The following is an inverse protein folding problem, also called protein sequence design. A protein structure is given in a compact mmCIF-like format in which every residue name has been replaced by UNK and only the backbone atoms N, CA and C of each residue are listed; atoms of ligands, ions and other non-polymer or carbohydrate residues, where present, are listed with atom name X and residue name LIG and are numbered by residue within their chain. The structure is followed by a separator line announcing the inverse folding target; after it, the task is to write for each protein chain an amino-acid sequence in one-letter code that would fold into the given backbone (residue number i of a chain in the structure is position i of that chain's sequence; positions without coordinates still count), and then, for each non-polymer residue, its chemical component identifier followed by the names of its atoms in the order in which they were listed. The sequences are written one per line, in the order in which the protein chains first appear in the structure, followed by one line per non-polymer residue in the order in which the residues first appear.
data_IF_947125336994
#
_entry.id   IF_947125336994
#
_cell.length_a   1.000
_cell.length_b   1.000
_cell.length_c   1.000
_cell.angle_alpha   90.00
_cell.angle_beta   90.00
_cell.angle_gamma   90.00
#
_symmetry.space_group_name_H-M   'P 1'
#
loop_
_entity.id
_entity.type
_entity.pdbx_description
1 polymer ?
#
# COMPACT_ATOMS: atom_id res chain seq x y z
N UNK A 1 -3.38 -10.72 -15.94
CA UNK A 1 -2.84 -9.71 -16.45
C UNK A 1 -1.88 -9.11 -15.81
N UNK A 2 -0.66 -8.77 -16.06
CA UNK A 2 0.40 -8.20 -15.43
C UNK A 2 0.67 -6.78 -15.13
N UNK A 3 0.60 -6.29 -13.78
CA UNK A 3 0.57 -5.29 -12.97
C UNK A 3 1.88 -4.52 -13.90
N UNK A 4 1.68 -3.11 -14.24
CA UNK A 4 2.50 -2.58 -14.74
C UNK A 4 3.64 -2.53 -14.09
N UNK A 5 5.02 -2.77 -14.70
CA UNK A 5 5.92 -1.80 -13.84
C UNK A 5 6.20 -0.40 -13.43
N UNK A 6 5.84 -0.02 -12.50
CA UNK A 6 5.94 1.67 -11.87
C UNK A 6 7.55 2.15 -13.00
N UNK A 7 7.52 3.04 -13.19
CA UNK A 7 8.61 3.73 -14.37
C UNK A 7 9.43 3.78 -12.91
N UNK A 8 10.58 4.11 -13.25
CA UNK A 8 12.01 5.09 -11.96
C UNK A 8 11.04 6.06 -12.08
N UNK A 9 11.19 6.69 -13.05
CA UNK A 9 11.18 8.67 -12.91
C UNK A 9 9.98 8.69 -12.21
N UNK A 10 8.66 8.07 -12.59
CA UNK A 10 7.46 7.81 -11.75
C UNK A 10 7.76 8.03 -10.07
N UNK A 11 8.68 7.14 -9.60
CA UNK A 11 8.74 6.83 -8.20
C UNK A 11 9.57 7.96 -7.68
N UNK A 12 10.06 8.55 -8.36
CA UNK A 12 11.52 9.64 -8.12
C UNK A 12 10.57 10.75 -8.24
N UNK A 13 9.76 11.12 -8.63
CA UNK A 13 9.03 12.24 -8.70
C UNK A 13 8.16 12.06 -7.62
N UNK A 14 7.44 10.92 -6.82
CA UNK A 14 6.61 10.88 -6.11
C UNK A 14 7.69 10.57 -4.68
N UNK A 15 8.78 10.04 -4.83
CA UNK A 15 9.34 10.41 -3.55
C UNK A 15 9.60 12.08 -3.28
N UNK A 16 10.13 12.69 -4.06
CA UNK A 16 10.46 13.76 -4.32
C UNK A 16 9.66 14.88 -3.69
N UNK A 17 8.39 14.62 -4.05
CA UNK A 17 7.39 15.43 -3.68
C UNK A 17 6.88 15.32 -2.45
N UNK A 18 6.77 14.29 -1.88
CA UNK A 18 6.70 13.98 -0.40
C UNK A 18 7.50 14.23 0.76
N UNK A 19 8.79 14.49 0.29
CA UNK A 19 9.86 14.54 1.06
C UNK A 19 9.84 16.27 0.52
N UNK A 20 9.49 17.16 -0.08
CA UNK A 20 9.65 18.37 0.02
C UNK A 20 8.74 18.70 0.70
N UNK A 21 7.17 18.21 0.37
CA UNK A 21 5.64 18.71 1.69
C UNK A 21 6.30 18.31 2.94
N UNK A 22 7.13 17.42 3.27
CA UNK A 22 6.91 16.89 4.68
C UNK A 22 8.58 17.09 5.42
N UNK A 23 9.29 17.18 4.62
CA UNK A 23 10.85 17.48 4.84
C UNK A 23 11.15 15.97 4.96
N UNK A 24 12.68 15.89 5.16
CA UNK A 24 14.01 14.68 5.12
C UNK A 24 13.91 14.09 6.43
N UNK A 25 13.32 14.43 7.41
CA UNK A 25 13.65 13.62 8.78
C UNK A 25 13.06 12.70 8.65
N UNK A 26 13.32 11.86 9.79
CA UNK A 26 13.00 10.54 10.32
C UNK A 26 11.48 11.15 10.88
N UNK A 27 11.25 11.66 11.87
CA UNK A 27 10.33 11.85 11.71
C UNK A 27 9.02 12.03 11.10
N UNK A 28 9.30 12.50 10.07
CA UNK A 28 8.42 12.86 8.92
C UNK A 28 7.98 11.31 7.87
N UNK A 29 8.45 10.00 8.28
CA UNK A 29 8.90 8.91 7.72
C UNK A 29 7.12 8.47 7.98
N UNK A 30 6.62 8.52 8.11
CA UNK A 30 4.86 7.91 8.44
C UNK A 30 4.29 8.74 7.23
N UNK A 31 3.94 9.96 7.16
CA UNK A 31 3.42 10.86 6.23
C UNK A 31 4.26 10.70 4.91
N UNK A 32 5.54 10.42 4.85
CA UNK A 32 6.04 10.10 3.38
C UNK A 32 5.77 8.87 3.04
N UNK A 33 5.72 8.08 3.29
CA UNK A 33 5.41 6.75 3.26
C UNK A 33 3.85 6.39 2.78
N UNK A 34 2.93 7.17 3.45
CA UNK A 34 1.52 7.39 3.00
C UNK A 34 1.28 8.32 1.99
N UNK A 35 2.05 9.08 1.61
CA UNK A 35 2.03 9.67 -0.03
C UNK A 35 2.32 9.17 -0.69
N UNK A 36 3.44 8.36 -0.84
CA UNK A 36 4.31 7.80 -1.74
C UNK A 36 3.37 6.68 -1.88
N UNK A 37 3.22 5.71 -1.25
CA UNK A 37 1.89 4.68 -1.26
C UNK A 37 0.48 5.12 -2.21
N UNK A 38 0.39 5.92 -1.33
CA UNK A 38 -1.14 6.97 -2.04
C UNK A 38 -0.88 6.91 -3.58
N UNK A 39 -0.10 7.63 -3.78
CA UNK A 39 0.50 8.19 -5.10
C UNK A 39 0.66 7.07 -6.19
N UNK A 40 1.23 6.07 -5.65
CA UNK A 40 2.29 4.52 -6.59
C UNK A 40 1.19 3.73 -6.34
N UNK A 41 -0.09 3.52 -5.01
CA UNK A 41 -0.98 2.31 -4.70
C UNK A 41 0.12 1.14 -4.19
N UNK A 42 1.08 1.39 -3.91
CA UNK A 42 2.04 0.57 -3.77
C UNK A 42 3.43 1.20 -3.05
N UNK A 43 3.97 0.31 -2.15
CA UNK A 43 5.31 0.97 -1.64
C UNK A 43 6.70 0.07 -2.56
N UNK A 44 6.97 -0.07 -3.35
CA UNK A 44 7.99 -0.24 -4.13
C UNK A 44 9.26 -0.51 -4.23
N UNK A 45 10.13 -1.38 -4.21
CA UNK A 45 11.52 -1.52 -3.48
C UNK A 45 12.43 -0.58 -3.88
N UNK A 46 12.25 0.12 -5.21
CA UNK A 46 13.09 1.48 -5.26
C UNK A 46 12.36 2.92 -5.09
N UNK A 47 11.49 2.68 -4.72
CA UNK A 47 11.18 4.01 -3.65
C UNK A 47 11.00 4.04 -2.27
N UNK A 48 11.10 2.66 -1.40
CA UNK A 48 12.05 2.41 -0.74
C UNK A 48 13.56 2.86 -0.24
N UNK A 49 14.31 2.56 -1.41
CA UNK A 49 15.69 2.60 -1.45
C UNK A 49 15.62 4.34 -1.23
N UNK A 50 14.97 5.20 -2.35
CA UNK A 50 15.18 6.58 -2.82
C UNK A 50 14.63 7.29 -0.98
N UNK A 51 13.68 6.33 -0.10
CA UNK A 51 13.28 7.27 1.03
C UNK A 51 14.23 7.01 1.99
N UNK A 52 15.14 5.60 1.93
CA UNK A 52 15.83 5.46 3.18
C UNK A 52 17.47 6.34 2.40
N UNK A 53 17.78 6.54 1.41
CA UNK A 53 18.81 7.30 0.96
C UNK A 53 18.61 9.16 1.69
N UNK A 54 17.26 9.63 1.12
CA UNK A 54 16.97 10.91 1.39
C UNK A 54 16.69 11.18 2.68
N UNK A 55 16.06 10.31 3.94
CA UNK A 55 15.90 10.44 5.15
C UNK A 55 16.90 9.77 6.16
N UNK A 56 18.10 8.89 5.54
CA UNK A 56 19.28 8.11 6.36
C UNK A 56 18.42 7.25 7.33
N UNK A 57 17.86 6.79 6.57
CA UNK A 57 17.20 5.32 7.47
C UNK A 57 17.47 4.28 7.02
N UNK A 58 18.16 3.21 7.69
CA UNK A 58 18.75 1.98 7.20
C UNK A 58 17.20 1.30 6.14
N UNK A 59 17.41 0.40 5.50
CA UNK A 59 16.09 -0.25 4.55
C UNK A 59 15.51 -0.82 5.44
N UNK A 60 16.14 -1.90 6.15
CA UNK A 60 15.26 -2.65 7.12
C UNK A 60 14.28 -1.76 7.65
N UNK A 61 14.49 -0.79 8.18
CA UNK A 61 13.59 0.00 9.46
C UNK A 61 12.39 0.13 8.18
N UNK A 62 12.77 0.82 7.01
CA UNK A 62 11.81 1.09 6.46
C UNK A 62 10.73 -0.28 5.47
N UNK A 63 11.26 -1.38 5.21
CA UNK A 63 10.60 -2.25 5.23
C UNK A 63 10.25 -3.09 6.59
N UNK A 64 10.52 -2.80 7.61
CA UNK A 64 9.57 -2.80 8.93
C UNK A 64 8.69 -2.41 8.95
N UNK A 65 8.69 -1.02 8.76
CA UNK A 65 7.54 -0.07 9.09
C UNK A 65 6.52 -0.40 7.91
N UNK A 66 6.62 -0.75 6.89
CA UNK A 66 6.05 -0.80 5.48
C UNK A 66 5.17 -2.21 5.77
N UNK A 67 5.78 -3.22 6.28
CA UNK A 67 5.24 -4.44 6.53
C UNK A 67 4.40 -4.55 7.45
N UNK A 68 4.51 -3.88 8.63
CA UNK A 68 4.13 -3.66 10.02
C UNK A 68 2.59 -3.10 9.76
N UNK A 69 2.71 -1.46 8.91
CA UNK A 69 1.27 -1.30 8.69
C UNK A 69 0.32 -1.59 7.65
N UNK A 70 -0.92 -1.86 7.57
CA UNK A 70 -2.00 -2.55 6.48
C UNK A 70 -2.11 -1.48 5.95
N UNK A 71 -2.15 -0.77 6.14
CA UNK A 71 -2.03 0.49 4.98
C UNK A 71 -0.95 0.56 3.99
N UNK A 72 -0.27 -0.21 4.45
CA UNK A 72 1.25 0.00 3.05
C UNK A 72 0.80 -0.95 2.47
N UNK A 73 1.52 -1.53 1.08
CA UNK A 73 2.12 -2.89 0.66
C UNK A 73 3.18 -2.56 -0.14
N UNK A 74 4.02 -3.70 0.21
CA UNK A 74 5.19 -3.62 -0.14
C UNK A 74 5.18 -4.53 -2.25
N UNK A 75 3.91 -4.78 -2.14
CA UNK A 75 3.51 -5.59 -3.21
C UNK A 75 2.17 -4.71 -4.29
N UNK A 76 2.38 -5.31 -5.49
CA UNK A 76 1.42 -4.29 -6.43
C UNK A 76 -0.28 -4.79 -5.52
N UNK A 77 -0.80 -3.83 -5.63
CA UNK A 77 -2.76 -4.10 -5.70
C UNK A 77 -3.56 -3.75 -6.62
N UNK A 78 -4.31 -4.10 -6.63
CA UNK A 78 -5.82 -3.55 -7.32
C UNK A 78 -5.43 -2.35 -7.59
N UNK A 79 -6.53 -1.52 -8.28
CA UNK A 79 -6.80 0.00 -8.59
C UNK A 79 -7.77 0.18 -7.23
N UNK A 80 -8.79 -0.75 -7.24
CA UNK A 80 -9.16 -0.83 -5.79
C UNK A 80 -9.27 -1.70 -4.44
N UNK A 81 -9.00 -1.53 -3.88
CA UNK A 81 -8.64 -1.94 -2.26
C UNK A 81 -9.85 -2.23 -1.63
N UNK A 82 -10.25 -3.33 -1.24
CA UNK A 82 -11.17 -3.66 -0.16
C UNK A 82 -11.17 -3.87 1.10
N UNK A 83 -11.24 -3.19 2.41
CA UNK A 83 -10.78 -3.55 3.76
C UNK A 83 -12.71 -4.30 4.02
N UNK A 84 -11.96 -4.99 4.67
CA UNK A 84 -13.40 -5.46 5.33
C UNK A 84 -12.89 -5.92 6.82
N UNK A 85 -14.24 -5.84 7.68
CA UNK A 85 -13.88 -5.77 9.24
C UNK A 85 -14.65 -7.17 9.74
N UNK A 86 -13.76 -7.66 10.53
CA UNK A 86 -13.83 -9.37 10.99
C UNK A 86 -14.14 -8.83 12.27
N UNK A 87 -14.32 -7.60 13.08
CA UNK A 87 -14.62 -7.53 14.53
C UNK A 87 -15.64 -8.25 14.60
N UNK A 88 -16.05 -8.16 16.38
CA UNK A 88 -16.85 -8.97 16.76
C UNK A 88 -18.49 -7.96 16.38
N UNK A 89 -18.34 -7.11 16.27
CA UNK A 89 -19.56 -6.18 15.95
C UNK A 89 -20.24 -6.26 14.69
N UNK A 90 -19.00 -6.32 14.03
CA UNK A 90 -19.59 -6.78 12.84
C UNK A 90 -19.90 -7.60 12.37
N UNK A 91 -19.23 -8.80 12.90
CA UNK A 91 -19.78 -10.18 12.55
C UNK A 91 -21.08 -10.57 13.16
N UNK A 92 -21.65 -9.73 14.13
CA UNK A 92 -22.73 -9.70 15.02
C UNK A 92 -24.15 -9.17 14.14
N UNK A 93 -24.07 -7.81 13.25
CA UNK A 93 -24.64 -7.97 12.66
C UNK A 93 -24.56 -8.09 11.40
N UNK A 94 -24.30 -8.98 11.25
CA UNK A 94 -24.02 -9.96 9.04
C UNK A 94 -23.15 -9.56 9.03
N UNK A 95 -21.85 -9.35 9.43
CA UNK A 95 -20.45 -9.70 8.05
C UNK A 95 -20.50 -10.68 7.81
N UNK A 96 -20.69 -12.11 8.28
CA UNK A 96 -20.64 -12.86 7.37
C UNK A 96 -20.93 -13.14 5.91
N UNK A 97 -22.50 -12.66 6.10
CA UNK A 97 -23.35 -12.35 5.20
C UNK A 97 -22.98 -11.96 3.74
N UNK A 98 -22.53 -10.40 4.56
CA UNK A 98 -21.57 -9.69 3.58
C UNK A 98 -20.37 -10.44 2.75
N UNK A 99 -19.28 -10.95 3.87
CA UNK A 99 -18.59 -11.37 3.58
C UNK A 99 -18.41 -12.42 2.60
N UNK A 100 -19.62 -13.59 2.53
CA UNK A 100 -19.76 -14.47 1.38
C UNK A 100 -20.32 -13.91 0.07
N UNK A 101 -21.21 -12.43 0.06
CA UNK A 101 -21.40 -11.94 -0.87
C UNK A 101 -20.35 -11.07 -1.92
N UNK A 102 -19.60 -10.69 -0.80
CA UNK A 102 -18.50 -9.56 -1.69
C UNK A 102 -17.25 -10.69 -2.50
N UNK A 103 -16.90 -11.78 -1.90
CA UNK A 103 -16.41 -13.08 -2.05
C UNK A 103 -17.15 -13.61 -4.03
N UNK A 104 -18.33 -14.03 -3.36
CA UNK A 104 -19.12 -14.30 -5.05
C UNK A 104 -19.24 -13.08 -5.55
N UNK A 105 -19.07 -12.17 -5.33
CA UNK A 105 -19.23 -11.00 -6.65
C UNK A 105 -18.04 -10.78 -7.07
N UNK A 106 -16.62 -10.66 -6.38
CA UNK A 106 -15.25 -10.75 -6.85
C UNK A 106 -14.89 -11.46 -7.19
N UNK A 107 -15.04 -12.97 -6.94
CA UNK A 107 -14.41 -14.03 -7.57
C UNK A 107 -12.74 -14.08 -7.18
N UNK A 108 -12.12 -13.51 -6.07
CA UNK A 108 -11.44 -13.41 -5.51
C UNK A 108 -10.86 -14.03 -4.26
N UNK A 109 -10.21 -14.01 -3.53
CA UNK A 109 -9.87 -14.93 -1.99
C UNK A 109 -9.29 -13.31 -1.27
N UNK A 110 -9.14 -13.53 -0.22
CA UNK A 110 -8.38 -12.55 0.47
C UNK A 110 -6.98 -12.41 0.49
N UNK A 111 -6.50 -11.22 0.00
CA UNK A 111 -5.19 -11.13 -0.11
C UNK A 111 -4.67 -11.48 -2.01
N UNK A 112 -6.09 -11.64 -2.53
CA UNK A 112 -5.42 -11.82 -3.96
C UNK A 112 -6.26 -10.48 -4.59
N UNK A 113 -5.62 -10.32 -5.94
CA UNK A 113 -6.04 -9.15 -6.83
C UNK A 113 -7.00 -10.02 -8.31
N UNK A 114 -7.60 -9.48 -9.06
CA UNK A 114 -8.47 -9.65 -9.96
C UNK A 114 -7.40 -9.88 -10.79
N UNK A 115 -7.95 -10.66 -12.11
CA UNK A 115 -6.88 -10.85 -13.61
C UNK A 115 -7.44 -9.54 -13.60
N UNK A 116 -8.02 -8.95 -13.86
CA UNK A 116 -8.01 -7.72 -15.01
C UNK A 116 -7.76 -6.09 -13.56
N UNK A 117 -6.69 -6.15 -12.64
CA UNK A 117 -5.91 -5.62 -11.89
C UNK A 117 -6.63 -4.82 -11.21
N UNK A 118 -8.27 -4.61 -11.45
CA UNK A 118 -9.01 -4.06 -10.59
C UNK A 118 -9.26 -3.53 -9.05
N UNK A 119 -9.40 -4.96 -8.84
CA UNK A 119 -9.74 -5.48 -7.36
C UNK A 119 -8.62 -6.37 -6.83
#
# INVERSE_FOLDING_TARGET
MTIATIDGKVVLEAVNKAVEEHGATIDELIPILNDVNRTLGYLPANALDEISRRLRVPKSQLFSVSSFYRMFSTKPRGKHVVQFCESAPCHVVGGRQVWASLLDHLKIGPGETSPDGNW
#
